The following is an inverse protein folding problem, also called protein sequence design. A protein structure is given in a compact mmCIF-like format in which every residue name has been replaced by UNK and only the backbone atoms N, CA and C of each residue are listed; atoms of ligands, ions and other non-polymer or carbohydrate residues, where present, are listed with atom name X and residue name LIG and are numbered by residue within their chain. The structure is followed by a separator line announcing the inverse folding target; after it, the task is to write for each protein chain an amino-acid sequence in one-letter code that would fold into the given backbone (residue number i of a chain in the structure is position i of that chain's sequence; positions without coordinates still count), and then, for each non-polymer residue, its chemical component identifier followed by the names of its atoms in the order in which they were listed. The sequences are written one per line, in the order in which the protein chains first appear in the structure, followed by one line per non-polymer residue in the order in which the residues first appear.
data_IF_871252514113
#
_entry.id   IF_871252514113
#
_cell.length_a   1.000
_cell.length_b   1.000
_cell.length_c   1.000
_cell.angle_alpha   90.00
_cell.angle_beta   90.00
_cell.angle_gamma   90.00
#
_symmetry.space_group_name_H-M   'P 1'
#
loop_
_entity.id
_entity.type
_entity.pdbx_description
1 polymer ?
#
# COMPACT_ATOMS: atom_id res chain seq x y z
N UNK A 1 39.67 -9.55 13.67
CA UNK A 1 38.49 -10.80 13.89
C UNK A 1 37.51 -10.38 12.68
N UNK A 2 37.34 -10.90 11.79
CA UNK A 2 36.09 -10.97 10.62
C UNK A 2 34.87 -10.80 11.13
N UNK A 3 34.20 -9.69 11.08
CA UNK A 3 33.09 -9.39 11.57
C UNK A 3 31.60 -10.25 10.72
N UNK A 4 32.09 -10.67 9.47
CA UNK A 4 31.26 -11.59 8.77
C UNK A 4 31.45 -12.63 8.85
N UNK A 5 30.74 -13.84 9.45
CA UNK A 5 30.32 -14.95 9.29
C UNK A 5 30.38 -15.63 8.03
N UNK A 6 31.31 -16.55 7.47
CA UNK A 6 30.66 -16.68 6.17
C UNK A 6 29.50 -17.42 5.94
N UNK A 7 28.55 -18.35 6.94
CA UNK A 7 27.42 -18.34 6.81
C UNK A 7 26.50 -17.36 6.72
N UNK A 8 26.71 -16.40 7.42
CA UNK A 8 25.05 -15.07 7.46
C UNK A 8 25.53 -14.65 5.49
N UNK A 9 26.94 -14.52 5.39
CA UNK A 9 27.04 -14.02 3.65
C UNK A 9 26.08 -15.05 2.59
N UNK A 10 26.53 -16.73 2.57
CA UNK A 10 25.89 -17.77 2.28
C UNK A 10 24.51 -17.51 2.39
N UNK A 11 24.02 -17.29 3.55
CA UNK A 11 22.09 -17.46 3.85
C UNK A 11 21.81 -15.97 2.76
N UNK A 12 22.11 -14.97 3.32
CA UNK A 12 21.74 -13.49 2.40
C UNK A 12 22.17 -14.16 0.79
N UNK A 13 23.26 -14.39 0.63
CA UNK A 13 22.77 -15.36 -1.04
C UNK A 13 21.70 -15.92 -1.38
N UNK A 14 21.05 -16.88 -0.53
CA UNK A 14 20.53 -17.79 -0.59
C UNK A 14 19.11 -17.44 -0.80
N UNK A 15 18.72 -15.80 0.35
CA UNK A 15 17.37 -15.33 0.74
C UNK A 15 16.87 -15.16 -1.13
N UNK A 16 18.12 -14.11 -1.65
CA UNK A 16 18.04 -13.62 -2.80
C UNK A 16 18.00 -14.50 -4.31
N UNK A 17 18.40 -15.74 -4.11
CA UNK A 17 18.28 -16.89 -4.97
C UNK A 17 17.13 -17.84 -5.35
N UNK A 18 16.80 -18.18 -3.82
CA UNK A 18 16.03 -19.32 -3.43
C UNK A 18 14.65 -18.87 -3.24
N UNK A 19 14.79 -17.83 -1.96
CA UNK A 19 13.84 -17.67 -0.94
C UNK A 19 13.28 -16.49 -1.69
N UNK A 20 13.28 -15.67 -2.55
CA UNK A 20 12.21 -14.37 -3.56
C UNK A 20 12.83 -13.04 -1.99
N UNK A 21 13.64 -12.89 -1.77
CA UNK A 21 13.68 -11.80 -1.10
C UNK A 21 13.81 -10.70 -2.35
N UNK A 22 13.41 -9.99 -2.19
CA UNK A 22 13.03 -8.31 -3.43
C UNK A 22 12.92 -7.12 -2.49
N UNK A 23 14.03 -6.06 -3.51
CA UNK A 23 13.45 -4.54 -3.24
C UNK A 23 12.55 -4.57 -3.60
N UNK A 24 11.22 -4.30 -3.28
CA UNK A 24 9.94 -4.38 -3.75
C UNK A 24 9.85 -3.18 -4.58
N UNK A 25 10.14 -2.10 -4.15
CA UNK A 25 10.24 -0.65 -4.99
C UNK A 25 11.70 0.29 -3.91
N UNK A 26 11.82 1.59 -5.17
CA UNK A 26 12.94 2.75 -5.01
C UNK A 26 11.98 3.71 -5.14
N UNK A 27 11.33 4.41 -4.33
CA UNK A 27 10.50 5.64 -4.63
C UNK A 27 10.64 6.62 -4.08
N UNK A 28 11.27 7.29 -5.19
CA UNK A 28 11.53 8.99 -5.08
C UNK A 28 10.39 9.89 -4.76
N UNK A 29 10.81 10.22 -3.92
CA UNK A 29 9.12 11.46 -3.16
C UNK A 29 9.70 13.09 -3.44
N UNK A 30 8.72 13.80 -4.09
CA UNK A 30 9.36 15.32 -4.67
C UNK A 30 8.15 16.15 -4.23
N UNK A 31 8.54 17.19 -3.26
CA UNK A 31 7.49 18.48 -3.12
C UNK A 31 7.64 18.73 -4.40
N UNK A 32 6.11 19.39 -4.24
CA UNK A 32 5.43 20.16 -5.84
C UNK A 32 4.94 21.27 -5.02
N UNK A 33 4.96 22.09 -4.11
CA UNK A 33 4.57 23.17 -3.46
C UNK A 33 4.91 24.30 -3.94
N UNK A 34 6.11 24.17 -4.40
CA UNK A 34 6.71 25.48 -5.62
C UNK A 34 6.53 25.49 -6.91
N UNK A 35 5.93 24.66 -7.01
CA UNK A 35 5.31 24.38 -8.59
C UNK A 35 3.81 24.96 -8.76
N UNK A 36 3.07 25.75 -7.50
CA UNK A 36 1.72 26.14 -7.21
C UNK A 36 1.89 27.34 -7.98
N UNK A 37 0.70 27.56 -9.01
CA UNK A 37 0.17 28.92 -9.75
C UNK A 37 -0.79 28.78 -9.89
N UNK A 38 -1.46 30.15 -9.88
CA UNK A 38 -2.68 30.31 -10.15
C UNK A 38 -3.19 29.76 -11.33
N UNK A 39 -2.56 30.01 -12.54
CA UNK A 39 -2.32 29.48 -14.04
C UNK A 39 -2.35 27.73 -14.16
N UNK A 40 -3.61 27.16 -14.17
CA UNK A 40 -3.16 25.33 -14.29
C UNK A 40 -2.18 25.05 -14.94
N UNK A 41 -2.20 25.82 -16.92
CA UNK A 41 -1.52 25.41 -17.92
C UNK A 41 -0.12 25.68 -17.35
N UNK A 42 0.48 26.48 -16.19
CA UNK A 42 1.44 26.75 -15.73
C UNK A 42 2.45 25.81 -14.50
N UNK A 43 1.07 25.68 -13.61
CA UNK A 43 1.26 24.37 -12.59
C UNK A 43 1.70 23.78 -13.30
N UNK A 44 0.68 23.10 -14.45
CA UNK A 44 0.90 22.03 -15.23
C UNK A 44 2.67 21.62 -15.63
N UNK A 45 2.76 22.37 -16.02
CA UNK A 45 3.98 23.05 -16.73
C UNK A 45 5.29 22.56 -15.90
N UNK A 46 5.19 23.42 -14.34
CA UNK A 46 6.22 23.54 -13.72
C UNK A 46 6.16 22.19 -12.91
N UNK A 47 4.64 21.21 -12.49
CA UNK A 47 4.74 19.97 -12.36
C UNK A 47 5.84 19.22 -13.14
N UNK A 48 5.25 19.24 -14.49
CA UNK A 48 6.44 18.28 -15.34
C UNK A 48 7.44 18.21 -15.30
N UNK A 49 8.28 19.86 -15.80
CA UNK A 49 9.86 20.07 -15.61
C UNK A 49 10.11 20.04 -14.30
N UNK A 50 9.58 19.61 -13.15
CA UNK A 50 10.13 19.30 -11.85
C UNK A 50 10.45 18.07 -11.91
N UNK A 51 9.38 17.27 -11.80
CA UNK A 51 9.69 15.78 -11.95
C UNK A 51 10.47 15.22 -12.99
N UNK A 52 10.64 15.79 -13.93
CA UNK A 52 11.49 15.15 -15.24
C UNK A 52 12.57 15.80 -15.34
N UNK A 53 13.36 16.58 -14.44
CA UNK A 53 14.40 16.91 -13.95
C UNK A 53 14.88 16.36 -13.00
N UNK A 54 14.07 16.15 -11.62
CA UNK A 54 14.74 16.04 -10.44
C UNK A 54 14.84 14.16 -10.72
N UNK A 55 13.98 13.83 -11.36
CA UNK A 55 13.39 11.42 -11.50
C UNK A 55 14.65 11.86 -12.59
N UNK A 56 15.12 12.31 -13.37
CA UNK A 56 15.63 11.67 -15.03
C UNK A 56 16.85 10.65 -14.76
N UNK A 57 17.47 10.57 -13.46
CA UNK A 57 18.48 9.89 -13.34
C UNK A 57 17.91 8.23 -12.48
N UNK A 58 16.57 8.51 -12.12
CA UNK A 58 15.86 7.27 -10.91
C UNK A 58 16.40 6.18 -11.61
N UNK A 59 15.36 5.85 -12.69
CA UNK A 59 15.99 4.40 -13.07
C UNK A 59 17.05 4.34 -13.88
N UNK A 60 17.91 4.78 -14.32
CA UNK A 60 19.12 3.98 -14.51
C UNK A 60 20.18 3.89 -13.47
N UNK A 61 19.61 4.51 -12.24
CA UNK A 61 20.60 4.60 -11.07
C UNK A 61 20.25 3.31 -10.71
N UNK A 62 19.20 3.18 -10.69
CA UNK A 62 18.62 2.11 -9.69
C UNK A 62 18.61 0.46 -10.27
N UNK A 63 18.55 0.53 -12.01
CA UNK A 63 18.79 -0.71 -12.44
C UNK A 63 20.88 -1.03 -12.56
N UNK A 64 21.37 0.30 -12.43
CA UNK A 64 22.81 0.01 -12.40
C UNK A 64 22.83 -0.38 -10.77
N UNK A 65 22.01 -0.67 -9.86
CA UNK A 65 22.40 -0.84 -8.72
C UNK A 65 21.88 -2.14 -8.48
N UNK A 66 20.88 -2.54 -9.31
CA UNK A 66 20.50 -3.72 -9.36
C UNK A 66 21.42 -5.02 -9.88
N UNK A 67 21.94 -4.54 -10.95
CA UNK A 67 23.20 -5.15 -11.83
C UNK A 67 24.22 -5.27 -11.05
N UNK A 68 24.76 -4.21 -10.59
CA UNK A 68 25.97 -4.18 -9.33
C UNK A 68 26.05 -5.24 -8.25
N UNK A 69 24.83 -4.93 -7.62
CA UNK A 69 24.59 -5.97 -6.38
C UNK A 69 24.36 -7.40 -6.87
N UNK A 70 23.37 -7.40 -7.97
CA UNK A 70 22.85 -8.33 -7.82
C UNK A 70 21.72 -8.78 -7.08
N UNK A 71 21.32 -7.61 -6.94
CA UNK A 71 19.58 -7.28 -6.04
C UNK A 71 18.59 -6.92 -6.84
N UNK A 72 17.59 -8.22 -7.07
CA UNK A 72 16.48 -8.13 -7.74
C UNK A 72 15.71 -6.20 -7.39
N UNK A 73 16.07 -5.26 -7.98
CA UNK A 73 14.86 -3.99 -7.81
C UNK A 73 13.55 -4.15 -8.45
N UNK A 74 12.34 -3.99 -7.80
CA UNK A 74 11.05 -4.75 -8.99
C UNK A 74 11.03 -3.38 -9.47
N UNK A 75 10.17 -2.13 -8.61
CA UNK A 75 9.55 -1.07 -9.25
C UNK A 75 10.62 0.14 -8.86
N UNK A 76 10.36 0.80 -9.77
CA UNK A 76 10.65 2.11 -9.67
C UNK A 76 9.61 3.67 -9.31
N UNK A 77 9.49 3.49 -8.55
CA UNK A 77 7.83 5.00 -8.56
C UNK A 77 8.90 6.51 -7.95
N UNK A 78 7.85 6.79 -8.28
CA UNK A 78 7.11 8.76 -7.55
C UNK A 78 6.08 8.73 -6.72
N UNK A 79 6.34 9.67 -5.41
CA UNK A 79 6.22 9.97 -4.74
C UNK A 79 5.73 11.44 -4.84
N UNK A 80 4.40 12.10 -4.58
CA UNK A 80 4.17 13.67 -5.13
C UNK A 80 3.24 14.29 -3.84
N UNK A 81 3.79 15.55 -3.45
CA UNK A 81 2.68 16.44 -2.87
C UNK A 81 0.98 16.21 -3.18
N UNK A 82 0.23 16.02 -2.20
CA UNK A 82 -1.04 15.64 -2.47
C UNK A 82 -1.27 16.48 -3.10
N UNK A 83 -2.34 16.21 -4.53
CA UNK A 83 -2.80 17.29 -5.75
C UNK A 83 -3.65 18.34 -5.59
N UNK A 84 -4.43 17.52 -4.41
CA UNK A 84 -5.15 18.57 -3.86
C UNK A 84 -4.88 19.92 -2.89
N UNK A 85 -3.89 20.13 -2.73
CA UNK A 85 -3.21 20.70 -2.38
C UNK A 85 -2.68 21.74 -3.30
N UNK A 86 -2.56 21.41 -4.38
CA UNK A 86 -2.32 22.45 -5.74
C UNK A 86 -3.94 23.27 -5.80
N UNK A 87 -4.20 22.22 -6.25
CA UNK A 87 -5.92 22.52 -6.77
C UNK A 87 -6.54 23.27 -6.22
N UNK A 88 -6.53 23.95 -4.38
CA UNK A 88 -6.87 25.24 -3.76
C UNK A 88 -6.51 26.46 -4.20
N UNK A 89 -5.12 26.40 -5.24
CA UNK A 89 -4.42 27.70 -6.01
C UNK A 89 -5.64 27.93 -7.06
N UNK A 90 -6.11 27.12 -8.11
CA UNK A 90 -6.62 26.44 -9.54
C UNK A 90 -8.28 26.34 -9.14
N UNK A 91 -8.66 27.14 -8.63
CA UNK A 91 -10.67 26.98 -8.95
C UNK A 91 -10.34 26.60 -10.24
N UNK A 92 -10.48 26.89 -11.27
CA UNK A 92 -11.38 26.82 -12.46
C UNK A 92 -10.25 26.09 -13.40
N UNK A 93 -9.19 24.99 -12.66
CA UNK A 93 -8.58 24.07 -13.28
C UNK A 93 -9.61 22.74 -13.43
N UNK A 94 -9.75 21.49 -14.14
CA UNK A 94 -9.75 20.69 -14.32
C UNK A 94 -8.97 19.81 -14.15
N UNK A 95 -9.28 18.93 -12.52
CA UNK A 95 -8.18 18.38 -12.04
C UNK A 95 -7.45 17.08 -12.48
N UNK A 96 -8.51 16.93 -13.72
CA UNK A 96 -7.67 15.34 -14.55
C UNK A 96 -6.37 15.92 -14.91
N UNK A 97 -6.22 17.01 -15.60
CA UNK A 97 -5.26 17.54 -16.40
C UNK A 97 -3.71 17.36 -15.63
N UNK A 98 -4.17 17.38 -14.20
CA UNK A 98 -3.09 17.32 -13.18
C UNK A 98 -2.52 15.71 -13.12
N UNK A 99 -3.33 15.21 -13.40
CA UNK A 99 -3.08 13.41 -13.43
C UNK A 99 -2.68 13.15 -14.69
N UNK A 100 -3.30 13.82 -15.79
CA UNK A 100 -2.59 13.70 -17.19
C UNK A 100 -1.17 14.01 -17.02
N UNK A 101 -0.76 14.97 -16.60
CA UNK A 101 0.46 15.66 -16.43
C UNK A 101 1.67 14.75 -15.95
N UNK A 102 0.83 14.44 -14.92
CA UNK A 102 1.83 13.08 -13.79
C UNK A 102 2.01 12.09 -14.47
N UNK A 103 0.90 11.44 -15.13
CA UNK A 103 1.20 10.54 -15.98
C UNK A 103 2.53 10.37 -17.42
N UNK A 104 2.29 12.06 -17.93
CA UNK A 104 3.55 11.80 -18.83
C UNK A 104 4.68 12.20 -18.51
N UNK A 105 4.66 12.68 -17.36
CA UNK A 105 6.37 12.83 -16.72
C UNK A 105 6.76 11.38 -15.89
N UNK A 106 6.15 10.72 -15.60
CA UNK A 106 6.12 9.35 -14.98
C UNK A 106 6.45 8.54 -16.04
N UNK A 107 5.59 8.69 -17.41
CA UNK A 107 6.83 8.04 -18.90
C UNK A 107 7.44 8.41 -18.89
N UNK A 108 8.19 9.89 -19.08
CA UNK A 108 8.79 10.25 -19.44
C UNK A 108 10.25 9.77 -19.13
N UNK A 109 10.20 9.71 -17.43
CA UNK A 109 11.74 9.45 -16.63
C UNK A 109 11.51 7.63 -16.94
N UNK A 110 10.32 6.80 -17.49
CA UNK A 110 10.26 5.53 -17.29
C UNK A 110 10.04 4.77 -15.77
N UNK A 111 9.42 5.50 -14.90
CA UNK A 111 8.91 5.12 -13.41
C UNK A 111 7.21 4.26 -13.98
N UNK A 112 7.45 3.11 -13.19
CA UNK A 112 6.08 2.47 -13.07
C UNK A 112 5.05 3.03 -12.40
N UNK A 113 4.94 3.48 -11.49
CA UNK A 113 3.77 4.29 -11.15
C UNK A 113 4.11 5.60 -10.13
N UNK A 114 3.10 6.81 -10.62
CA UNK A 114 3.33 8.28 -9.89
C UNK A 114 2.24 8.19 -9.06
N UNK A 115 2.49 8.05 -7.26
CA UNK A 115 1.77 8.38 -6.67
C UNK A 115 1.44 10.03 -6.25
N UNK A 116 0.24 10.72 -5.43
CA UNK A 116 0.17 11.56 -4.94
C UNK A 116 -1.52 12.46 -5.79
N UNK A 117 -2.23 11.73 -6.41
CA UNK A 117 -3.50 12.49 -7.14
C UNK A 117 -3.95 12.15 -5.68
N UNK A 118 -3.90 13.02 -4.67
CA UNK A 118 -4.24 12.74 -3.31
C UNK A 118 -4.87 13.63 -2.73
N UNK A 119 -5.47 13.47 -1.72
CA UNK A 119 -6.51 14.53 -0.74
C UNK A 119 -6.53 13.95 0.42
N UNK A 120 -6.38 14.76 1.75
CA UNK A 120 -6.11 14.32 2.76
C UNK A 120 -7.36 15.23 3.49
N UNK A 121 -8.06 14.62 3.71
CA UNK A 121 -9.74 15.23 4.07
C UNK A 121 -10.30 14.86 5.85
N UNK A 122 -9.22 14.11 6.47
CA UNK A 122 -9.34 13.54 7.74
C UNK A 122 -10.16 14.82 8.80
N UNK A 123 -8.83 16.11 8.34
CA UNK A 123 -9.46 17.41 9.40
C UNK A 123 -10.98 17.99 8.36
N UNK A 124 -11.01 17.92 7.45
CA UNK A 124 -12.04 18.74 6.52
C UNK A 124 -11.93 18.52 5.27
N UNK A 125 -12.35 19.52 4.54
CA UNK A 125 -12.19 19.46 3.39
C UNK A 125 -11.72 20.68 3.29
N UNK A 126 -10.76 20.98 2.19
CA UNK A 126 -10.70 22.30 1.88
C UNK A 126 -11.25 22.67 -0.09
N UNK A 127 -10.17 23.96 -0.30
CA UNK A 127 -11.53 23.92 -2.12
C UNK A 127 -11.18 22.56 -2.96
N UNK A 128 -9.82 22.28 -2.73
CA UNK A 128 -9.16 21.49 -3.46
C UNK A 128 -9.52 20.09 -3.69
N UNK A 129 -10.13 19.66 -2.00
CA UNK A 129 -10.03 18.46 -1.75
C UNK A 129 -11.20 17.93 -2.63
N UNK A 130 -12.42 18.49 -2.58
CA UNK A 130 -13.87 17.81 -3.20
C UNK A 130 -13.66 17.87 -4.72
N UNK A 131 -13.22 18.44 -5.08
CA UNK A 131 -12.93 18.61 -6.72
C UNK A 131 -12.25 17.36 -7.25
N UNK A 132 -11.06 17.00 -6.56
CA UNK A 132 -9.74 15.93 -6.91
C UNK A 132 -10.84 14.85 -6.31
N UNK A 133 -11.30 14.59 -5.37
CA UNK A 133 -11.94 13.42 -5.13
C UNK A 133 -13.30 13.43 -6.42
N UNK A 134 -14.03 13.51 -6.49
CA UNK A 134 -14.88 13.83 -7.39
C UNK A 134 -14.57 13.55 -8.97
N UNK A 135 -12.92 14.11 -8.88
CA UNK A 135 -12.31 13.29 -10.46
C UNK A 135 -11.28 12.38 -10.49
N UNK A 136 -11.35 12.03 -9.43
CA UNK A 136 -10.66 10.28 -9.37
C UNK A 136 -10.82 9.29 -10.12
N UNK A 137 -12.51 8.90 -10.63
CA UNK A 137 -13.01 8.14 -11.63
C UNK A 137 -12.53 8.50 -12.78
N UNK A 138 -12.22 9.60 -13.15
CA UNK A 138 -11.94 10.01 -14.20
C UNK A 138 -10.69 10.08 -15.00
N UNK A 139 -9.74 10.62 -14.05
CA UNK A 139 -8.33 10.80 -13.67
C UNK A 139 -7.86 9.33 -14.00
N UNK A 140 -8.13 8.29 -12.76
CA UNK A 140 -7.69 6.50 -13.70
C UNK A 140 -7.99 5.94 -14.34
N UNK A 141 -9.16 6.31 -15.08
CA UNK A 141 -9.52 5.87 -16.17
C UNK A 141 -8.91 6.23 -17.68
N UNK A 142 -8.62 7.19 -17.63
CA UNK A 142 -7.62 8.28 -18.69
C UNK A 142 -6.08 8.24 -18.50
N UNK A 143 -5.58 7.84 -17.06
CA UNK A 143 -4.19 7.44 -17.09
C UNK A 143 -3.86 6.25 -16.95
N UNK A 144 -2.65 5.65 -17.49
CA UNK A 144 -1.80 4.64 -16.65
C UNK A 144 -1.57 4.18 -15.92
N UNK A 145 -0.21 4.85 -15.17
CA UNK A 145 0.51 4.92 -14.18
C UNK A 145 0.46 5.09 -12.76
N UNK A 146 -0.89 6.74 -13.08
CA UNK A 146 -1.17 7.20 -11.75
C UNK A 146 -2.20 6.56 -10.61
N UNK A 147 -1.53 6.71 -9.62
CA UNK A 147 -2.48 6.13 -8.33
C UNK A 147 -2.68 6.87 -7.72
N UNK A 148 -3.85 6.67 -6.68
CA UNK A 148 -4.96 7.63 -5.93
C UNK A 148 -5.18 7.12 -5.25
N UNK A 149 -5.22 8.14 -3.63
CA UNK A 149 -5.57 7.68 -2.56
C UNK A 149 -6.39 9.45 -1.43
N UNK A 150 -7.24 8.76 -0.88
CA UNK A 150 -8.00 9.68 0.01
C UNK A 150 -7.46 9.11 1.53
N UNK A 151 -6.83 10.44 2.76
CA UNK A 151 -7.32 10.06 3.75
C UNK A 151 -7.99 10.39 4.27
N UNK A 152 -9.24 9.82 5.27
CA UNK A 152 -10.85 9.74 5.34
C UNK A 152 -11.02 10.23 6.93
N UNK A 153 -9.88 9.91 7.60
CA UNK A 153 -10.21 9.52 9.17
C UNK A 153 -8.69 9.64 9.83
N UNK A 154 -8.86 9.73 10.91
CA UNK A 154 -7.55 9.86 12.25
C UNK A 154 -8.13 9.20 13.37
N UNK A 155 -7.30 8.37 14.38
CA UNK A 155 -7.70 8.44 15.64
C UNK A 155 -7.74 9.75 16.37
N UNK A 156 -7.59 10.97 15.89
CA UNK A 156 -7.58 12.10 16.73
C UNK A 156 -8.46 13.02 15.80
N UNK A 157 -9.12 12.41 14.70
CA UNK A 157 -9.90 13.31 14.15
C UNK A 157 -11.42 12.57 13.74
N UNK A 158 -11.35 11.76 14.40
CA UNK A 158 -12.54 10.72 14.08
C UNK A 158 -12.53 10.42 12.47
N UNK A 159 -13.99 9.78 11.83
CA UNK A 159 -14.01 9.37 10.53
C UNK A 159 -15.01 10.90 10.13
N UNK A 160 -14.19 11.14 8.77
CA UNK A 160 -15.30 11.95 7.99
C UNK A 160 -16.29 11.63 6.94
N UNK A 161 -17.54 11.18 7.33
CA UNK A 161 -18.90 10.21 7.08
C UNK A 161 -19.03 10.92 5.67
N UNK A 162 -18.90 12.06 5.16
CA UNK A 162 -19.35 12.71 4.02
C UNK A 162 -18.06 11.93 3.25
N UNK A 163 -16.72 11.95 3.29
CA UNK A 163 -15.86 11.54 2.54
C UNK A 163 -15.99 10.29 2.54
N UNK A 164 -15.92 9.39 3.14
CA UNK A 164 -16.36 8.22 3.54
C UNK A 164 -17.39 7.85 2.35
N UNK A 165 -19.00 8.15 2.35
CA UNK A 165 -19.82 8.32 0.92
C UNK A 165 -19.22 8.92 -0.40
N UNK A 166 -18.31 9.54 -0.62
CA UNK A 166 -17.84 10.21 -1.84
C UNK A 166 -16.66 8.96 -2.30
N UNK A 167 -15.85 8.56 -1.45
CA UNK A 167 -15.22 7.45 -1.65
C UNK A 167 -16.18 6.36 -2.25
N UNK A 168 -16.95 5.76 -1.68
CA UNK A 168 -17.88 4.39 -1.83
C UNK A 168 -18.29 4.50 -3.05
N UNK A 169 -18.87 6.17 -3.96
CA UNK A 169 -19.22 6.12 -5.19
C UNK A 169 -18.02 5.93 -6.05
N UNK A 170 -16.84 6.76 -5.47
CA UNK A 170 -15.39 6.96 -6.31
C UNK A 170 -14.70 5.37 -6.78
N UNK A 171 -15.21 4.76 -6.02
CA UNK A 171 -14.57 3.50 -6.16
C UNK A 171 -15.49 2.44 -7.23
N UNK A 172 -16.72 2.46 -6.87
CA UNK A 172 -17.62 2.15 -7.64
C UNK A 172 -17.79 2.65 -9.35
N UNK A 173 -17.43 3.87 -9.57
CA UNK A 173 -17.11 4.74 -10.71
C UNK A 173 -16.20 4.15 -11.39
N UNK A 174 -14.94 4.13 -10.59
CA UNK A 174 -13.85 4.14 -10.99
C UNK A 174 -13.82 2.24 -11.89
N UNK A 175 -14.03 1.85 -11.05
CA UNK A 175 -14.10 0.27 -11.87
C UNK A 175 -15.51 0.29 -12.63
N UNK A 176 -16.25 1.18 -13.33
CA UNK A 176 -17.11 1.33 -14.18
C UNK A 176 -16.45 1.64 -15.28
N UNK A 177 -15.86 2.90 -14.72
CA UNK A 177 -15.48 3.49 -16.16
C UNK A 177 -13.94 2.80 -17.01
N UNK A 178 -13.71 1.74 -16.12
CA UNK A 178 -12.40 0.88 -15.95
C UNK A 178 -12.70 -0.79 -16.50
N UNK A 179 -14.29 -1.08 -16.68
CA UNK A 179 -14.11 -2.29 -17.21
C UNK A 179 -14.09 -3.26 -17.70
N UNK A 180 -13.52 -2.35 -19.06
CA UNK A 180 -12.94 -3.12 -20.13
C UNK A 180 -11.68 -3.42 -20.24
N UNK A 181 -11.26 -3.03 -18.93
CA UNK A 181 -9.75 -2.88 -18.81
C UNK A 181 -9.37 -3.94 -17.21
N UNK A 182 -10.45 -4.41 -16.67
CA UNK A 182 -10.21 -5.71 -15.68
C UNK A 182 -10.58 -4.59 -13.97
N UNK A 183 -11.51 -3.33 -14.36
CA UNK A 183 -11.54 -2.82 -13.23
C UNK A 183 -10.90 -2.03 -12.78
N UNK A 184 -9.32 -1.90 -13.34
CA UNK A 184 -8.21 -1.38 -13.12
C UNK A 184 -7.86 -0.14 -12.44
N UNK A 185 -8.77 0.59 -12.26
CA UNK A 185 -9.31 1.80 -11.97
C UNK A 185 -9.34 1.83 -10.30
N UNK A 186 -9.95 0.70 -9.86
CA UNK A 186 -10.21 0.51 -8.36
C UNK A 186 -8.88 0.16 -7.73
N UNK A 187 -8.37 -0.56 -8.11
CA UNK A 187 -6.90 -1.28 -7.71
C UNK A 187 -6.03 -0.14 -7.58
N UNK A 188 -6.05 1.13 -8.81
CA UNK A 188 -5.34 2.17 -8.36
C UNK A 188 -5.77 3.04 -7.35
N UNK A 189 -6.68 2.60 -6.58
CA UNK A 189 -7.25 3.56 -5.47
C UNK A 189 -7.38 3.27 -4.18
N UNK A 190 -7.08 4.13 -3.03
CA UNK A 190 -6.53 3.41 -2.00
C UNK A 190 -7.30 4.27 -0.53
N UNK A 191 -8.11 3.85 0.22
CA UNK A 191 -8.95 5.10 0.60
C UNK A 191 -8.20 5.01 2.62
N UNK A 192 -7.28 5.56 3.35
CA UNK A 192 -7.07 5.90 4.03
C UNK A 192 -7.71 5.96 5.30
N UNK A 193 -7.51 5.35 6.88
CA UNK A 193 -7.17 5.70 7.97
C UNK A 193 -6.31 6.41 8.63
N UNK A 194 -5.95 7.11 9.44
CA UNK A 194 -4.31 7.12 9.45
C UNK A 194 -3.38 6.76 8.74
N UNK A 195 -3.27 7.30 7.40
CA UNK A 195 -2.29 7.86 6.69
C UNK A 195 -1.34 8.37 7.21
N UNK A 196 -0.16 7.76 7.78
CA UNK A 196 1.21 8.44 7.87
C UNK A 196 1.04 9.73 7.55
N UNK A 197 2.11 10.52 7.77
CA UNK A 197 2.30 11.65 7.16
C UNK A 197 3.01 11.61 5.87
N UNK A 198 4.32 10.99 5.31
CA UNK A 198 4.73 10.82 4.51
C UNK A 198 4.42 9.47 3.78
N UNK A 199 3.83 8.87 2.80
CA UNK A 199 3.55 8.07 2.64
C UNK A 199 4.07 7.38 1.39
N UNK A 200 5.54 6.67 1.17
CA UNK A 200 6.31 6.67 -0.14
C UNK A 200 5.46 5.11 -1.00
N UNK A 201 4.65 4.55 -0.05
CA UNK A 201 4.57 3.01 -0.75
C UNK A 201 3.26 2.64 -1.13
N UNK A 202 2.98 1.89 -1.84
CA UNK A 202 1.44 1.13 -2.58
C UNK A 202 1.08 1.94 -3.62
N UNK A 203 -0.26 1.70 -4.02
CA UNK A 203 -0.74 2.60 -4.76
C UNK A 203 -1.61 3.84 -4.35
N UNK A 204 -1.76 3.88 -3.01
CA UNK A 204 -1.45 5.20 -2.21
C UNK A 204 -0.76 6.46 -2.17
N UNK A 205 0.75 6.04 -2.52
CA UNK A 205 1.73 6.34 -2.31
C UNK A 205 1.39 8.40 -2.31
N UNK A 206 2.30 9.32 -1.85
CA UNK A 206 2.16 10.84 -1.60
C UNK A 206 3.35 10.97 -0.77
N UNK A 207 3.78 12.08 -1.08
CA UNK A 207 5.23 13.08 -0.59
C UNK A 207 4.48 13.77 0.32
N UNK A 208 4.49 13.69 1.69
CA UNK A 208 4.32 15.12 2.63
C UNK A 208 4.24 15.94 2.60
N UNK A 209 3.89 17.07 3.20
CA UNK A 209 4.16 18.37 2.79
C UNK A 209 5.44 18.60 4.01
N UNK A 210 5.67 17.99 4.80
CA UNK A 210 6.69 18.48 5.64
C UNK A 210 8.02 17.72 5.84
N UNK A 211 7.78 16.83 4.54
CA UNK A 211 9.17 16.24 4.23
C UNK A 211 10.26 17.08 3.05
N UNK A 212 11.45 16.74 3.25
CA UNK A 212 12.36 17.51 2.22
C UNK A 212 12.00 18.13 0.94
N UNK A 213 12.17 18.50 0.15
CA UNK A 213 12.41 18.57 -1.47
C UNK A 213 12.07 17.34 -1.96
N UNK A 214 12.78 16.53 -2.12
CA UNK A 214 13.63 15.42 -2.18
C UNK A 214 14.12 14.58 -1.19
N UNK A 215 13.72 13.17 -1.79
CA UNK A 215 14.40 12.05 -0.97
C UNK A 215 14.00 10.80 -1.77
N UNK A 216 14.37 9.47 -1.57
CA UNK A 216 15.00 8.59 -1.87
C UNK A 216 14.55 7.13 -0.56
N UNK A 217 13.14 6.77 -0.91
CA UNK A 217 12.49 5.59 0.35
C UNK A 217 12.70 4.37 -0.47
N UNK A 218 12.61 3.35 0.28
CA UNK A 218 12.96 1.84 -0.21
C UNK A 218 12.37 0.52 0.42
N UNK A 219 11.27 -0.04 -0.44
CA UNK A 219 10.49 -0.79 0.21
C UNK A 219 11.46 -1.92 -0.26
N UNK A 220 11.61 -2.87 0.91
CA UNK A 220 11.97 -4.67 0.60
C UNK A 220 10.90 -5.36 1.35
N UNK A 221 11.19 -6.31 0.33
CA UNK A 221 10.26 -7.72 0.91
C UNK A 221 10.15 -9.14 0.95
N UNK A 222 10.17 -9.93 1.78
CA UNK A 222 10.38 -11.51 1.68
C UNK A 222 9.53 -12.11 2.13
N UNK A 223 8.49 -12.41 2.06
CA UNK A 223 7.69 -13.80 2.76
C UNK A 223 8.21 -14.76 2.38
N UNK A 224 8.82 -14.95 1.51
CA UNK A 224 9.58 -16.36 0.81
C UNK A 224 10.78 -16.71 1.69
N UNK A 225 11.62 -15.44 2.06
CA UNK A 225 12.29 -15.63 3.33
C UNK A 225 12.32 -16.08 4.81
N UNK A 226 11.21 -15.35 4.78
CA UNK A 226 10.84 -15.75 6.57
C UNK A 226 9.89 -16.73 5.98
N UNK A 227 9.40 -17.56 5.15
CA UNK A 227 8.52 -18.81 5.32
C UNK A 227 9.65 -19.55 5.22
N UNK A 228 11.16 -20.03 4.34
CA UNK A 228 11.98 -20.52 4.16
C UNK A 228 12.63 -20.78 5.85
N UNK A 229 13.06 -19.73 6.31
CA UNK A 229 13.47 -19.56 7.37
C UNK A 229 12.42 -20.76 8.48
N UNK A 230 11.57 -20.52 8.62
CA UNK A 230 10.11 -20.91 9.44
C UNK A 230 10.32 -22.16 9.25
N UNK A 231 10.42 -22.91 7.75
CA UNK A 231 10.67 -24.19 7.47
C UNK A 231 11.89 -24.94 7.91
N UNK A 232 12.74 -24.52 8.23
CA UNK A 232 13.77 -25.14 9.26
C UNK A 232 13.65 -24.96 10.63
N UNK A 233 12.92 -24.56 10.93
CA UNK A 233 12.50 -25.02 12.54
C UNK A 233 12.08 -26.03 12.50
N UNK A 234 11.83 -27.09 14.15
CA UNK A 234 11.06 -28.27 14.40
C UNK A 234 9.36 -27.45 14.31
N UNK A 235 8.63 -28.31 14.40
CA UNK A 235 7.15 -28.29 14.02
C UNK A 235 6.97 -27.93 15.40
N UNK A 236 7.37 -28.40 16.77
CA UNK A 236 7.14 -28.33 17.95
C UNK A 236 7.87 -27.51 18.51
N UNK A 237 8.47 -26.74 17.72
CA UNK A 237 9.59 -25.26 18.41
C UNK A 237 8.13 -24.46 18.95
N UNK A 238 8.48 -23.79 20.76
CA UNK A 238 7.70 -22.77 21.36
C UNK A 238 7.63 -21.63 20.18
N UNK A 239 6.38 -21.20 20.54
CA UNK A 239 6.13 -20.03 19.80
C UNK A 239 6.97 -18.71 20.17
N UNK A 240 7.27 -18.63 21.37
CA UNK A 240 8.45 -17.43 21.46
C UNK A 240 9.79 -17.24 20.70
N UNK A 241 9.89 -18.94 20.37
CA UNK A 241 11.12 -18.98 19.23
C UNK A 241 10.83 -18.72 17.29
N UNK A 242 9.53 -19.27 16.93
CA UNK A 242 9.17 -18.56 16.17
C UNK A 242 9.40 -16.98 15.83
N UNK A 243 8.82 -16.75 16.82
CA UNK A 243 9.36 -15.24 16.86
C UNK A 243 10.33 -14.62 16.86
N UNK A 244 11.08 -15.12 17.37
CA UNK A 244 12.09 -14.34 17.43
C UNK A 244 13.44 -14.83 16.44
N UNK A 245 13.04 -15.90 15.34
CA UNK A 245 13.49 -16.28 14.62
C UNK A 245 12.99 -15.50 13.16
N UNK A 246 11.71 -15.35 13.28
CA UNK A 246 11.05 -14.17 12.24
C UNK A 246 11.73 -12.75 12.81
N UNK A 247 11.72 -12.16 13.77
CA UNK A 247 12.85 -11.26 13.79
C UNK A 247 14.06 -11.28 13.27
N UNK A 248 14.77 -11.67 13.34
CA UNK A 248 16.31 -12.15 13.12
C UNK A 248 16.14 -12.13 11.44
N UNK A 249 14.99 -13.02 11.11
CA UNK A 249 14.82 -12.48 9.57
C UNK A 249 14.81 -11.20 8.95
N UNK A 250 14.06 -10.42 9.39
CA UNK A 250 13.35 -9.24 9.17
C UNK A 250 14.29 -8.52 9.71
N UNK A 251 15.54 -8.60 10.19
CA UNK A 251 16.73 -7.59 10.26
C UNK A 251 17.46 -7.52 9.25
N UNK A 252 17.70 -9.11 8.73
CA UNK A 252 18.26 -9.26 7.89
C UNK A 252 17.90 -8.51 6.49
N UNK A 253 16.55 -9.09 6.67
CA UNK A 253 15.99 -8.07 5.19
C UNK A 253 16.38 -6.70 5.16
N UNK A 254 15.92 -5.95 6.15
CA UNK A 254 15.80 -4.65 6.67
C UNK A 254 17.15 -4.27 6.14
N UNK A 255 18.51 -4.70 6.98
CA UNK A 255 20.00 -3.98 6.57
C UNK A 255 19.86 -4.55 4.60
N UNK A 256 19.15 -5.10 3.85
CA UNK A 256 19.26 -5.08 2.52
C UNK A 256 18.60 -3.93 2.01
N UNK A 257 17.78 -3.21 2.78
CA UNK A 257 16.73 -2.16 2.24
C UNK A 257 17.68 -0.94 2.71
N UNK A 258 18.10 -0.98 3.57
CA UNK A 258 19.35 0.24 4.07
C UNK A 258 20.46 0.59 3.32
N UNK A 259 20.92 -0.98 2.68
CA UNK A 259 22.03 -0.80 1.57
C UNK A 259 21.82 0.02 0.59
N UNK A 260 20.49 -0.22 -0.27
CA UNK A 260 19.74 0.28 -1.69
C UNK A 260 19.88 1.43 -1.41
N UNK A 261 18.80 2.08 -0.20
CA UNK A 261 18.66 3.13 0.07
C UNK A 261 19.88 4.07 -0.10
N UNK A 262 21.12 3.62 0.63
CA UNK A 262 22.80 4.59 0.98
C UNK A 262 22.99 4.87 -0.16
N UNK A 263 23.39 3.44 -1.53
CA UNK A 263 23.53 3.68 -2.36
C UNK A 263 23.03 4.64 -3.59
N UNK A 264 21.68 4.41 -3.81
CA UNK A 264 21.12 5.38 -4.17
C UNK A 264 20.81 6.64 -3.89
N UNK A 265 20.94 7.26 -2.73
CA UNK A 265 21.00 8.29 -2.28
C UNK A 265 22.07 8.73 -2.29
N UNK A 266 23.38 8.16 -2.28
CA UNK A 266 24.69 8.51 -2.46
C UNK A 266 24.87 8.93 -3.99
N UNK A 267 24.36 8.23 -4.89
CA UNK A 267 24.39 8.08 -6.69
C UNK A 267 23.35 9.46 -6.95
N UNK A 268 22.33 9.32 -6.32
CA UNK A 268 21.40 10.71 -6.63
C UNK A 268 21.65 11.66 -6.35
N UNK A 269 22.14 11.96 -5.16
CA UNK A 269 22.90 13.19 -4.74
C UNK A 269 21.33 13.63 -3.50
N UNK A 270 20.17 12.72 -3.24
CA UNK A 270 19.16 13.40 -2.47
C UNK A 270 19.38 12.50 -1.32
N UNK A 271 18.56 12.85 -0.56
CA UNK A 271 18.20 11.95 0.90
C UNK A 271 17.89 11.06 1.10
N UNK A 272 18.49 9.96 2.07
CA UNK A 272 17.84 8.66 2.00
C UNK A 272 16.38 8.85 3.04
N UNK A 273 15.38 8.47 2.83
CA UNK A 273 13.97 8.93 3.84
C UNK A 273 13.49 7.19 4.16
N UNK A 274 12.46 7.09 4.30
CA UNK A 274 11.95 5.65 4.68
C UNK A 274 12.45 4.60 4.21
N UNK A 275 12.75 3.89 5.14
CA UNK A 275 12.51 2.38 4.63
C UNK A 275 11.59 1.27 5.22
N UNK A 276 10.89 1.11 4.16
CA UNK A 276 9.60 -0.45 4.76
C UNK A 276 9.96 -1.71 4.74
N UNK A 277 9.55 -2.61 5.45
CA UNK A 277 10.13 -3.49 5.82
C UNK A 277 8.02 -4.04 5.60
N UNK A 278 7.50 -3.96 4.27
CA UNK A 278 6.17 -4.69 4.72
C UNK A 278 6.58 -6.04 3.65
N UNK A 279 5.84 -7.16 4.74
CA UNK A 279 6.05 -8.74 3.42
C UNK A 279 5.13 -8.78 2.75
N UNK A 280 5.34 -8.34 1.55
CA UNK A 280 4.26 -7.60 0.76
C UNK A 280 4.33 -8.69 -0.48
N UNK A 281 3.69 -9.73 -0.03
CA UNK A 281 3.84 -10.63 -1.53
C UNK A 281 3.59 -10.82 -2.91
N UNK A 282 3.76 -11.85 -3.66
CA UNK A 282 3.49 -11.57 -4.92
C UNK A 282 2.83 -13.21 -4.76
N UNK A 283 2.01 -13.24 -6.51
CA UNK A 283 1.11 -14.23 -6.82
C UNK A 283 2.23 -15.56 -7.22
N UNK A 284 3.53 -15.39 -7.28
CA UNK A 284 4.33 -16.16 -7.04
C UNK A 284 4.63 -17.70 -5.78
N UNK A 285 4.80 -18.66 -6.55
CA UNK A 285 4.45 -20.15 -5.55
C UNK A 285 5.67 -19.48 -4.55
N UNK A 286 5.91 -19.55 -2.86
CA UNK A 286 6.40 -19.62 -2.38
C UNK A 286 6.45 -18.31 -1.46
N UNK A 287 6.28 -16.89 -2.28
CA UNK A 287 5.89 -15.64 -1.77
C UNK A 287 4.60 -15.31 -1.07
N UNK A 288 4.48 -15.90 -0.14
CA UNK A 288 2.96 -15.69 0.07
C UNK A 288 3.10 -15.52 1.64
N UNK A 289 2.17 -14.48 2.50
CA UNK A 289 2.29 -14.39 4.08
C UNK A 289 1.41 -15.23 4.24
N UNK A 290 -0.11 -15.78 3.55
CA UNK A 290 -0.97 -17.11 4.32
C UNK A 290 -0.06 -18.14 4.67
N UNK A 291 1.31 -18.33 3.11
CA UNK A 291 1.84 -19.65 3.76
C UNK A 291 2.78 -19.50 5.15
N UNK A 292 3.33 -18.23 5.13
CA UNK A 292 4.20 -18.04 6.69
C UNK A 292 2.96 -18.09 8.09
N UNK A 293 1.99 -18.02 7.83
CA UNK A 293 1.26 -18.49 8.79
C UNK A 293 0.82 -19.70 8.90
N UNK A 294 0.30 -20.34 8.08
CA UNK A 294 0.81 -21.92 7.60
C UNK A 294 1.86 -22.70 8.12
N UNK A 295 3.13 -22.09 7.76
CA UNK A 295 4.08 -22.72 8.02
C UNK A 295 4.35 -22.37 10.01
N UNK A 296 3.34 -21.74 10.74
CA UNK A 296 3.52 -21.42 11.95
C UNK A 296 2.73 -22.50 12.77
N UNK A 297 1.77 -23.28 11.83
CA UNK A 297 1.26 -24.16 12.03
C UNK A 297 -0.34 -24.11 12.06
N UNK A 298 -0.83 -23.38 11.34
CA UNK A 298 -2.23 -23.26 11.02
C UNK A 298 -2.35 -24.20 9.99
N UNK A 299 -3.56 -24.81 9.66
CA UNK A 299 -3.67 -26.11 8.38
C UNK A 299 -4.14 -24.95 7.07
N UNK A 300 -5.19 -23.45 7.41
CA UNK A 300 -5.02 -23.03 6.03
C UNK A 300 -5.46 -21.58 6.96
N UNK A 301 -4.66 -20.40 6.12
CA UNK A 301 -4.97 -19.12 6.36
C UNK A 301 -6.49 -18.83 6.60
N UNK A 302 -6.99 -18.02 7.26
CA UNK A 302 -8.58 -17.84 7.89
C UNK A 302 -9.17 -18.47 8.38
N UNK A 303 -8.14 -19.49 8.83
CA UNK A 303 -8.92 -20.62 10.28
C UNK A 303 -9.35 -19.85 11.45
N UNK A 304 -9.65 -20.57 12.71
CA UNK A 304 -9.51 -20.07 14.20
C UNK A 304 -7.61 -20.28 14.32
N UNK A 305 -6.97 -19.26 14.92
CA UNK A 305 -5.95 -18.65 15.39
C UNK A 305 -4.95 -17.91 14.48
N UNK A 306 -5.65 -17.46 13.06
CA UNK A 306 -4.76 -16.93 12.21
C UNK A 306 -5.29 -15.33 12.29
N UNK A 307 -5.51 -15.04 13.21
CA UNK A 307 -5.48 -12.89 13.70
C UNK A 307 -4.01 -13.90 14.58
N UNK A 308 -4.28 -14.62 15.29
CA UNK A 308 -3.54 -14.56 16.71
C UNK A 308 -1.41 -14.83 16.21
N UNK A 309 -1.70 -15.16 14.95
CA UNK A 309 -0.25 -15.99 14.58
C UNK A 309 0.05 -14.65 13.53
N UNK A 310 -1.03 -13.25 12.75
CA UNK A 310 -0.52 -12.64 12.30
C UNK A 310 -0.01 -11.60 13.22
N UNK A 311 -0.89 -11.16 14.37
CA UNK A 311 -0.33 -10.46 15.35
C UNK A 311 1.23 -10.83 15.77
N UNK A 312 1.50 -11.89 15.90
CA UNK A 312 2.56 -12.31 16.53
C UNK A 312 3.70 -11.78 15.34
N UNK A 313 3.76 -12.40 13.86
CA UNK A 313 4.44 -12.14 12.42
C UNK A 313 4.17 -10.63 12.25
N UNK A 314 3.45 -9.87 13.02
CA UNK A 314 3.28 -8.42 12.57
C UNK A 314 4.59 -7.79 13.20
N UNK A 315 4.12 -8.05 14.53
CA UNK A 315 5.13 -7.54 15.67
C UNK A 315 6.49 -7.42 15.81
N UNK A 316 6.87 -9.34 15.57
CA UNK A 316 8.35 -9.96 15.34
C UNK A 316 8.60 -8.92 13.97
N UNK A 317 8.59 -9.09 12.81
CA UNK A 317 8.98 -8.43 11.89
C UNK A 317 9.15 -6.80 12.19
N UNK A 318 8.20 -6.24 12.53
CA UNK A 318 8.59 -4.86 12.94
C UNK A 318 9.82 -4.53 14.40
N UNK A 319 9.92 -5.37 14.82
CA UNK A 319 10.63 -5.11 16.32
C UNK A 319 12.41 -5.65 15.60
N UNK A 320 12.01 -6.32 14.34
CA UNK A 320 13.46 -6.68 13.61
C UNK A 320 13.95 -5.83 12.71
N UNK A 321 12.62 -5.09 12.06
CA UNK A 321 12.98 -3.75 11.33
C UNK A 321 13.81 -3.05 12.17
N UNK A 322 13.16 -2.17 12.87
CA UNK A 322 13.65 -1.04 13.88
C UNK A 322 15.24 -0.98 14.73
N UNK A 323 15.27 -2.28 14.93
CA UNK A 323 16.76 -3.20 15.32
C UNK A 323 17.58 -2.81 14.11
N UNK A 324 17.39 -2.76 13.12
CA UNK A 324 17.85 -2.87 12.01
C UNK A 324 18.53 -1.42 11.21
N UNK A 325 17.26 -0.16 11.38
CA UNK A 325 17.75 0.58 10.45
C UNK A 325 16.75 1.93 12.05
N UNK A 326 17.18 3.03 11.71
CA UNK A 326 16.71 3.89 12.55
C UNK A 326 15.42 5.09 11.39
N UNK A 327 15.79 4.46 10.35
CA UNK A 327 14.52 5.15 9.11
C UNK A 327 13.38 4.01 8.79
N UNK A 328 13.76 3.33 9.49
CA UNK A 328 11.94 2.44 9.68
C UNK A 328 10.87 2.75 9.60
N UNK A 329 10.21 3.41 8.85
CA UNK A 329 8.88 3.62 8.37
C UNK A 329 7.96 2.62 7.57
N UNK A 330 6.56 3.56 7.21
CA UNK A 330 6.06 3.82 6.02
C UNK A 330 4.94 2.61 6.50
N UNK A 331 4.86 1.20 5.76
CA UNK A 331 3.52 0.46 6.10
C UNK A 331 4.05 -0.99 6.50
N UNK A 332 5.47 -0.56 7.34
CA UNK A 332 5.83 -1.65 8.03
C UNK A 332 5.61 -2.58 8.56
N UNK A 333 5.60 -4.20 8.57
CA UNK A 333 4.73 -5.19 8.74
C UNK A 333 4.77 -6.78 7.85
N UNK A 334 3.21 -7.07 8.34
CA UNK A 334 2.30 -8.17 7.51
C UNK A 334 1.73 -7.43 6.86
N UNK A 335 1.83 -7.88 5.96
CA UNK A 335 0.95 -6.70 4.69
C UNK A 335 -0.34 -8.46 4.26
N UNK A 336 -1.04 -8.05 3.68
CA UNK A 336 -2.08 -8.94 3.64
C UNK A 336 -3.54 -8.95 2.36
N UNK A 337 -2.75 -8.47 0.95
CA UNK A 337 -3.40 -8.39 -0.12
C UNK A 337 -4.04 -9.39 -0.95
N UNK A 338 -5.03 -9.84 -1.26
CA UNK A 338 -5.79 -11.04 -1.53
C UNK A 338 -5.23 -11.60 -3.11
N UNK A 339 -5.34 -10.69 -3.82
CA UNK A 339 -4.90 -11.22 -4.91
C UNK A 339 -3.68 -11.08 -5.21
N UNK A 340 -2.71 -10.51 -4.88
CA UNK A 340 -1.14 -10.68 -4.50
C UNK A 340 -0.39 -11.65 -3.64
N UNK A 341 -1.26 -12.74 -3.47
CA UNK A 341 -1.12 -13.35 -2.31
C UNK A 341 -1.26 -14.87 -2.44
N UNK A 342 -0.57 -15.97 -3.63
CA UNK A 342 -0.91 -17.35 -3.31
C UNK A 342 -1.67 -18.27 -2.60
N UNK A 343 -1.29 -17.87 -1.65
CA UNK A 343 -2.41 -18.71 -0.05
C UNK A 343 -3.27 -17.51 0.28
N UNK A 344 -3.59 -16.56 0.11
CA UNK A 344 -4.36 -15.69 0.16
C UNK A 344 -5.73 -15.88 -0.41
N UNK A 345 -5.30 -16.38 -1.81
CA UNK A 345 -6.34 -16.64 -3.14
C UNK A 345 -6.88 -18.10 -2.87
N UNK A 346 -6.10 -19.03 -2.43
CA UNK A 346 -6.58 -20.90 -2.54
C UNK A 346 -7.66 -20.23 -0.90
N UNK A 347 -7.02 -19.80 0.45
CA UNK A 347 -8.20 -19.62 1.37
C UNK A 347 -8.92 -18.84 1.30
N UNK A 348 -9.43 -17.90 0.35
CA UNK A 348 -10.54 -17.18 -0.44
C UNK A 348 -11.10 -18.09 -1.12
N UNK A 349 -10.78 -19.26 -2.00
CA UNK A 349 -11.12 -20.04 -3.13
C UNK A 349 -12.00 -20.97 -1.94
N UNK A 350 -11.91 -21.97 -1.21
CA UNK A 350 -11.79 -22.86 -0.65
C UNK A 350 -12.78 -22.10 1.00
N UNK A 351 -13.30 -20.33 0.49
CA UNK A 351 -13.85 -19.95 1.91
C UNK A 351 -13.61 -20.16 2.96
N UNK A 352 -12.68 -20.23 3.25
CA UNK A 352 -11.93 -20.28 4.18
C UNK A 352 -12.10 -19.01 5.09
N UNK A 353 -11.10 -18.59 4.11
CA UNK A 353 -10.99 -16.43 4.50
C UNK A 353 -12.05 -15.74 3.73
N UNK A 354 -12.47 -15.77 4.54
CA UNK A 354 -14.08 -14.36 4.14
C UNK A 354 -13.85 -12.60 4.30
N UNK A 355 -14.18 -11.70 4.45
CA UNK A 355 -14.30 -10.24 4.19
C UNK A 355 -14.23 -10.56 5.76
N UNK A 356 -15.19 -10.64 6.47
CA UNK A 356 -15.45 -10.19 7.83
C UNK A 356 -14.07 -11.09 8.89
N UNK A 357 -13.61 -12.03 8.01
CA UNK A 357 -12.30 -12.72 8.97
C UNK A 357 -11.03 -11.65 8.01
N UNK A 358 -11.31 -10.62 7.14
CA UNK A 358 -9.76 -10.65 6.60
C UNK A 358 -10.22 -8.89 7.48
N UNK A 359 -11.45 -8.35 8.19
CA UNK A 359 -11.50 -7.51 8.99
C UNK A 359 -11.17 -7.21 10.19
N UNK A 360 -10.79 -9.00 10.89
CA UNK A 360 -10.55 -9.02 12.52
C UNK A 360 -8.78 -9.37 11.61
N UNK A 361 -8.41 -9.47 10.80
CA UNK A 361 -7.20 -9.79 10.56
C UNK A 361 -6.33 -8.23 10.29
N UNK A 362 -7.40 -7.12 9.95
CA UNK A 362 -6.98 -5.97 9.67
C UNK A 362 -6.44 -5.02 11.45
N UNK A 363 -7.30 -5.58 12.02
CA UNK A 363 -7.02 -5.56 13.49
C UNK A 363 -5.70 -5.27 13.81
N UNK A 364 -4.84 -6.31 13.43
CA UNK A 364 -3.60 -6.54 13.82
C UNK A 364 -2.69 -6.72 13.02
N UNK A 365 -2.70 -7.12 11.47
CA UNK A 365 -1.78 -6.39 10.05
C UNK A 365 -1.58 -5.34 10.17
N UNK A 366 -0.42 -4.73 9.18
CA UNK A 366 0.15 -3.75 8.92
C UNK A 366 -0.69 -2.69 8.54
N UNK A 367 -1.38 -2.97 7.15
CA UNK A 367 -2.28 -2.45 6.02
C UNK A 367 -3.69 -2.31 6.62
N UNK A 368 -4.93 -3.11 5.87
CA UNK A 368 -6.06 -3.21 5.73
C UNK A 368 -6.12 -4.15 5.17
N UNK A 369 -7.71 -3.95 4.73
CA UNK A 369 -8.48 -5.10 3.56
C UNK A 369 -7.47 -4.39 1.78
N UNK A 370 -6.96 -4.98 1.50
CA UNK A 370 -6.51 -4.85 -0.30
C UNK A 370 -6.61 -5.74 -1.06
N UNK A 371 -6.71 -4.93 -2.23
CA UNK A 371 -6.84 -6.34 -3.59
C UNK A 371 -7.51 -6.94 -3.49
N UNK A 372 -8.68 -6.72 -2.71
CA UNK A 372 -9.75 -7.28 -2.29
C UNK A 372 -11.13 -7.45 -3.90
N UNK A 373 -11.36 -8.45 -4.37
CA UNK A 373 -12.21 -8.29 -5.64
C UNK A 373 -13.55 -8.90 -4.81
N UNK A 374 -14.87 -7.64 -5.24
CA UNK A 374 -15.73 -8.02 -4.87
C UNK A 374 -17.00 -8.01 -6.09
N UNK A 375 -18.06 -8.16 -5.53
CA UNK A 375 -19.30 -8.21 -6.88
C UNK A 375 -19.38 -7.24 -7.63
N UNK A 376 -19.66 -6.85 -8.74
CA UNK A 376 -19.83 -5.77 -9.58
C UNK A 376 -21.12 -5.06 -9.58
N UNK A 377 -21.94 -5.89 -9.07
CA UNK A 377 -23.37 -5.39 -8.52
C UNK A 377 -23.27 -4.85 -7.23
N UNK A 378 -22.23 -4.70 -6.25
CA UNK A 378 -22.46 -4.13 -4.79
C UNK A 378 -22.65 -2.88 -5.22
N UNK A 379 -23.40 -2.16 -3.99
CA UNK A 379 -24.05 -1.03 -4.10
C UNK A 379 -22.85 0.19 -3.77
N UNK A 380 -22.56 1.49 -4.01
CA UNK A 380 -21.67 2.50 -3.27
C UNK A 380 -21.98 2.31 -2.03
N UNK A 381 -22.76 1.95 -1.22
CA UNK A 381 -23.35 1.95 -0.06
C UNK A 381 -22.49 1.10 0.93
N UNK A 382 -22.45 -0.12 0.32
CA UNK A 382 -22.34 -1.20 0.78
C UNK A 382 -20.40 -0.80 0.96
N UNK A 383 -19.98 -0.58 -0.60
CA UNK A 383 -18.75 -0.19 -0.72
C UNK A 383 -18.24 1.08 0.50
N UNK A 384 -19.13 1.94 0.92
CA UNK A 384 -18.39 2.87 1.89
C UNK A 384 -18.74 2.47 3.18
N UNK A 385 -20.04 1.32 3.91
CA UNK A 385 -19.82 0.87 4.50
C UNK A 385 -18.54 -0.14 5.11
N UNK A 386 -18.11 -0.58 4.11
CA UNK A 386 -16.76 -1.43 4.29
C UNK A 386 -15.35 -0.43 4.45
N UNK A 387 -15.95 0.54 3.62
CA UNK A 387 -14.91 1.86 4.07
C UNK A 387 -14.72 2.11 5.58
N UNK A 388 -16.02 2.34 5.71
CA UNK A 388 -16.28 3.17 7.54
C UNK A 388 -15.86 1.62 8.55
N UNK A 389 -16.07 0.74 8.79
CA UNK A 389 -15.40 -0.50 9.30
C UNK A 389 -14.16 -0.59 9.41
N UNK A 390 -13.29 -0.75 8.29
CA UNK A 390 -11.91 -0.77 7.90
C UNK A 390 -11.51 0.33 8.93
N UNK A 391 -11.66 1.57 8.32
CA UNK A 391 -11.59 2.67 9.22
C UNK A 391 -11.67 3.23 10.83
N UNK A 392 -12.75 2.29 11.36
CA UNK A 392 -13.09 2.46 12.20
C UNK A 392 -12.16 1.18 13.04
N UNK A 393 -11.92 0.08 12.90
CA UNK A 393 -10.68 -0.27 13.08
C UNK A 393 -9.09 0.30 12.98
N UNK A 394 -8.82 1.04 12.43
CA UNK A 394 -7.79 1.90 12.14
C UNK A 394 -7.73 2.77 13.55
N UNK A 395 -9.05 3.56 13.37
CA UNK A 395 -9.37 4.88 14.40
C UNK A 395 -9.33 4.37 15.69
N UNK A 396 -9.75 3.37 16.15
CA UNK A 396 -9.97 2.81 17.59
C UNK A 396 -8.37 1.84 17.99
N UNK A 397 -7.75 1.14 17.21
CA UNK A 397 -6.57 0.53 17.48
C UNK A 397 -5.39 1.90 17.08
N UNK A 398 -5.55 2.86 17.14
CA UNK A 398 -4.20 3.36 16.89
C UNK A 398 -3.43 3.57 15.63
N UNK A 399 -4.00 2.77 14.85
CA UNK A 399 -3.37 1.99 13.60
C UNK A 399 -3.80 2.12 11.97
N UNK A 400 -2.55 2.59 11.45
CA UNK A 400 -3.32 2.65 9.27
C UNK A 400 -3.76 1.74 9.03
N UNK A 401 -5.18 1.97 8.44
CA UNK A 401 -5.73 1.17 8.03
C UNK A 401 -6.09 1.27 6.75
N UNK A 402 -6.00 0.70 5.30
CA UNK A 402 -6.01 1.38 4.45
C UNK A 402 -7.94 -0.17 3.28
N UNK A 403 -8.54 0.90 2.39
CA UNK A 403 -9.16 -0.27 1.78
C UNK A 403 -8.65 -0.26 0.51
N UNK A 404 -8.56 -1.28 -0.52
CA UNK A 404 -8.47 -1.21 -2.16
C UNK A 404 -9.55 -2.61 -2.30
N UNK A 405 -10.88 -2.12 -2.46
CA UNK A 405 -11.27 -2.64 -2.64
C UNK A 405 -11.78 -2.66 -4.36
N UNK A 406 -12.09 -3.71 -5.20
CA UNK A 406 -12.47 -4.09 -6.65
C UNK A 406 -13.67 -4.71 -7.30
N UNK A 407 -14.95 -3.83 -7.35
CA UNK A 407 -15.92 -4.22 -7.66
C UNK A 407 -15.67 -4.79 -9.18
N UNK A 408 -16.10 -6.29 -9.41
CA UNK A 408 -15.43 -6.82 -10.85
C UNK A 408 -16.97 -6.40 -11.73
N UNK A 409 -17.21 -5.46 -12.06
CA UNK A 409 -17.87 -4.89 -12.96
C UNK A 409 -18.42 -5.93 -14.01
N UNK A 410 -19.84 -6.14 -13.95
CA UNK A 410 -20.70 -7.77 -14.58
C UNK A 410 -20.49 -9.53 -14.26
N UNK A 411 -19.35 -9.14 -13.05
CA UNK A 411 -19.53 -10.46 -12.15
C UNK A 411 -19.59 -10.39 -11.35
N UNK A 412 -19.80 -12.11 -10.64
CA UNK A 412 -20.55 -12.32 -9.32
C UNK A 412 -19.55 -13.37 -8.79
N UNK A 413 -20.08 -13.38 -7.47
CA UNK A 413 -18.81 -13.66 -6.24
C UNK A 413 -18.73 -15.45 -6.59
N UNK A 414 -17.63 -15.54 -6.44
CA UNK A 414 -17.29 -17.10 -7.40
C UNK A 414 -16.54 -17.21 -8.49
N UNK A 415 -16.87 -15.83 -9.34
CA UNK A 415 -15.84 -15.68 -10.49
C UNK A 415 -14.34 -15.49 -10.19
N UNK A 416 -13.48 -15.45 -11.21
CA UNK A 416 -12.28 -15.03 -11.14
C UNK A 416 -12.15 -13.74 -12.22
N UNK A 417 -11.85 -12.67 -11.33
CA UNK A 417 -10.59 -11.33 -12.16
C UNK A 417 -9.19 -11.80 -12.23
N UNK A 418 -8.89 -11.27 -13.29
CA UNK A 418 -7.38 -11.47 -13.71
C UNK A 418 -6.92 -10.50 -13.64
N UNK A 419 -5.93 -9.52 -13.27
CA UNK A 419 -5.06 -8.13 -13.46
C UNK A 419 -4.05 -8.46 -14.01
N UNK A 420 -3.09 -9.48 -14.22
CA UNK A 420 -1.96 -10.24 -14.35
C UNK A 420 -0.73 -9.24 -13.94
N UNK A 421 0.27 -9.67 -14.18
CA UNK A 421 1.95 -9.14 -13.35
C UNK A 421 1.56 -8.88 -11.78
N UNK A 422 1.97 -7.88 -10.95
CA UNK A 422 2.11 -8.16 -10.12
C UNK A 422 0.92 -8.05 -9.11
N UNK A 423 -0.10 -7.42 -9.69
CA UNK A 423 -1.52 -7.21 -9.17
C UNK A 423 -2.15 -8.74 -8.91
N UNK A 424 -1.61 -9.99 -9.89
CA UNK A 424 -2.57 -11.10 -9.67
C UNK A 424 -3.92 -11.03 -9.91
N UNK A 425 -4.03 -12.45 -9.55
CA UNK A 425 -5.81 -12.60 -10.32
C UNK A 425 -6.17 -13.21 -8.48
N UNK A 426 -7.52 -13.05 -8.58
CA UNK A 426 -8.52 -13.62 -7.28
C UNK A 426 -9.56 -14.24 -7.50
N UNK A 427 -10.35 -14.63 -6.64
CA UNK A 427 -11.74 -14.96 -6.64
C UNK A 427 -12.42 -13.61 -6.07
N UNK A 428 -13.59 -13.65 -6.64
CA UNK A 428 -14.37 -12.52 -6.17
C UNK A 428 -14.97 -13.14 -5.21
N UNK A 429 -15.39 -12.28 -3.99
CA UNK A 429 -14.98 -12.83 -2.77
C UNK A 429 -16.98 -12.18 -2.34
N UNK A 430 -17.76 -13.12 -2.38
CA UNK A 430 -19.36 -12.63 -1.26
C UNK A 430 -19.25 -11.65 -0.49
N UNK A 431 -19.72 -10.50 -0.46
CA UNK A 431 -20.12 -9.27 0.82
C UNK A 431 -21.52 -9.48 1.32
N UNK A 432 -21.65 -9.05 1.98
CA UNK A 432 -23.30 -8.83 3.12
C UNK A 432 -23.79 -7.60 2.04
N UNK A 433 -25.13 -8.32 1.41
CA UNK A 433 -26.08 -7.36 0.69
C UNK A 433 -26.87 -6.40 1.44
N UNK A 434 -26.90 -6.16 2.67
CA UNK A 434 -28.64 -5.61 3.29
C UNK A 434 -27.80 -4.08 3.11
N UNK A 435 -28.86 -3.48 2.93
CA UNK A 435 -28.40 -1.97 2.38
C UNK A 435 -27.86 -0.93 4.12
N UNK A 436 -27.11 -0.89 4.16
CA UNK A 436 -26.62 0.47 5.24
C UNK A 436 -27.12 1.89 4.49
N UNK A 437 -27.74 1.87 3.66
CA UNK A 437 -27.10 3.44 3.32
C UNK A 437 -28.13 4.49 3.56
N UNK A 438 -28.24 4.13 4.55
CA UNK A 438 -29.61 5.29 5.90
C UNK A 438 -28.26 5.53 6.58
N UNK A 439 -27.63 4.55 7.58
CA UNK A 439 -26.22 4.86 7.98
C UNK A 439 -25.37 5.82 7.68
N UNK A 440 -24.88 5.47 6.51
CA UNK A 440 -24.03 6.10 5.21
C UNK A 440 -24.28 7.57 4.88
N UNK A 441 -25.66 7.62 4.83
CA UNK A 441 -26.73 8.75 4.70
C UNK A 441 -26.51 9.99 5.68
N UNK A 442 -26.19 9.50 6.77
CA UNK A 442 -26.24 10.54 8.19
C UNK A 442 -24.93 11.63 7.62
N UNK A 443 -23.93 11.12 6.70
CA UNK A 443 -22.88 11.99 6.52
C UNK A 443 -22.62 12.76 8.01
N UNK A 444 -21.48 13.58 8.16
CA UNK A 444 -21.01 14.26 9.31
C UNK A 444 -19.53 14.15 9.65
N UNK A 445 -19.44 13.23 11.30
CA UNK A 445 -18.24 12.74 11.45
C UNK A 445 -18.66 11.81 12.62
N UNK A 446 -18.20 10.21 12.66
CA UNK A 446 -17.86 9.80 13.43
C UNK A 446 -16.82 10.29 14.18
N UNK A 447 -17.24 10.59 15.72
CA UNK A 447 -16.35 11.22 16.52
C UNK A 447 -14.79 10.40 16.95
N UNK A 448 -13.71 11.19 17.30
CA UNK A 448 -12.80 10.25 17.65
C UNK A 448 -12.51 9.43 19.22
N UNK A 449 -12.45 8.10 18.85
CA UNK A 449 -12.44 7.12 19.87
C UNK A 449 -11.97 8.31 21.51
N UNK A 450 -12.56 7.28 22.86
CA UNK A 450 -11.87 8.24 24.14
C UNK A 450 -10.53 7.07 23.81
N UNK A 451 -9.40 7.74 24.24
CA UNK A 451 -8.45 7.30 24.29
C UNK A 451 -7.89 6.78 26.18
N UNK A 452 -8.68 7.42 27.07
CA UNK A 452 -8.55 7.19 28.66
C UNK A 452 -8.90 5.95 28.69
N UNK A 453 -10.26 5.47 28.46
CA UNK A 453 -11.23 4.06 28.24
C UNK A 453 -10.96 2.89 27.96
N UNK A 454 -9.57 2.36 27.71
CA UNK A 454 -9.06 1.17 27.04
C UNK A 454 -9.31 0.32 28.29
N UNK A 455 -10.90 -0.81 27.81
CA UNK A 455 -11.29 -1.79 28.21
C UNK A 455 -10.67 -2.68 27.42
#
# INVERSE_FOLDING_TARGET
MSMFNTGDILETIEMFTQDNLDVRTVTMGISLLDCIDPDPKKACENIYNKITTKAANLVPTVEHISAEYGIPIINKRISVTPIAMLLGACPDADPVEFAKTLDAAGKKVGVNFVGGYSALVHKGFSAGDRRLIESIPRALAETDIVCSSVNIGATKAGLKMDAVKLMGEAVKKASELTAGRQCIGAAKLVVFCNAPEDNPFMAGAFHGPGEPDCEIHVGVSGPGAVRAALARLPKDAPIDEVAELVKRTAFKITRVGQLVANLASQALGVPAGIIDLSLAPTPAIGDSVANILEEMGLETCGCCGTTACLALLNDAVKKGGVMASNHVGGLSGAFIPVSEDAGMIHAAEIGCLTIEKLEAMTAVCSVGIDMVIIPGDTTPAVISALIADEAAIGMVNSKTTAVRVIPAIGRKAGEVLDFGGLLGYGPIMAVNQHDPSVFINRGGRLPAPMQSLKN
#
